data_IF_760532059967
#
_entry.id   IF_760532059967
#
_cell.length_a   1.000
_cell.length_b   1.000
_cell.length_c   1.000
_cell.angle_alpha   90.00
_cell.angle_beta   90.00
_cell.angle_gamma   90.00
#
_symmetry.space_group_name_H-M   'P 1'
#
loop_
_entity.id
_entity.type
_entity.pdbx_description
1 polymer ?
#
# COMPACT_ATOMS: atom_id res chain seq x y z
N UNK A 1 -10.24 8.99 -31.45
CA UNK A 1 -10.69 8.79 -30.01
C UNK A 1 -11.12 10.55 -29.84
N UNK A 2 -12.39 10.39 -28.60
CA UNK A 2 -12.88 11.89 -28.84
C UNK A 2 -12.65 12.39 -27.29
N UNK A 3 -12.29 13.75 -27.19
CA UNK A 3 -11.57 14.43 -26.74
C UNK A 3 -12.05 13.99 -25.04
N UNK A 4 -13.42 14.28 -24.90
CA UNK A 4 -14.29 13.68 -24.13
C UNK A 4 -14.00 12.05 -23.11
N UNK A 5 -13.51 11.18 -24.01
CA UNK A 5 -13.25 10.28 -23.39
C UNK A 5 -11.39 10.48 -22.72
N UNK A 6 -11.24 11.05 -23.60
CA UNK A 6 -9.39 11.78 -22.16
C UNK A 6 -9.54 12.48 -21.66
N UNK A 7 -10.24 13.57 -21.10
CA UNK A 7 -10.52 14.17 -20.31
C UNK A 7 -11.19 13.11 -18.56
N UNK A 8 -11.89 12.26 -19.32
CA UNK A 8 -12.81 11.82 -18.17
C UNK A 8 -11.57 10.16 -17.67
N UNK A 9 -10.73 9.54 -18.67
CA UNK A 9 -10.07 8.74 -18.20
C UNK A 9 -8.76 9.49 -17.58
N UNK A 10 -8.50 11.00 -17.19
CA UNK A 10 -7.77 11.66 -16.93
C UNK A 10 -7.66 12.10 -15.24
N UNK A 11 -9.40 12.26 -15.22
CA UNK A 11 -10.23 12.57 -14.18
C UNK A 11 -10.00 11.36 -12.98
N UNK A 12 -10.15 10.19 -13.63
CA UNK A 12 -10.43 8.65 -12.77
C UNK A 12 -8.81 8.26 -12.63
N UNK A 13 -7.80 8.82 -13.50
CA UNK A 13 -6.56 8.33 -12.70
C UNK A 13 -6.32 9.71 -11.46
N UNK A 14 -6.17 10.64 -11.33
CA UNK A 14 -6.33 12.12 -10.76
C UNK A 14 -6.90 11.66 -9.65
N UNK A 15 -8.00 11.07 -9.73
CA UNK A 15 -8.93 10.83 -8.53
C UNK A 15 -8.41 9.75 -7.58
N UNK A 16 -7.84 8.67 -8.10
CA UNK A 16 -7.19 7.85 -7.71
C UNK A 16 -5.82 8.03 -6.92
N UNK A 17 -4.74 8.66 -7.74
CA UNK A 17 -3.90 9.17 -7.12
C UNK A 17 -3.72 9.94 -5.99
N UNK A 18 -4.80 10.41 -5.50
CA UNK A 18 -5.14 11.98 -4.63
C UNK A 18 -6.26 10.97 -3.52
N UNK A 19 -6.89 9.55 -4.08
CA UNK A 19 -7.42 9.00 -2.81
C UNK A 19 -6.62 8.28 -2.76
N UNK A 20 -5.41 7.59 -2.72
CA UNK A 20 -4.21 6.82 -2.41
C UNK A 20 -3.07 7.40 -1.91
N UNK A 21 -3.32 8.85 -1.80
CA UNK A 21 -2.49 9.58 -1.04
C UNK A 21 -2.72 9.79 -0.03
N UNK A 22 -3.96 10.10 -0.09
CA UNK A 22 -4.87 10.35 1.07
C UNK A 22 -4.86 9.31 2.04
N UNK A 23 -5.34 8.31 1.73
CA UNK A 23 -5.45 6.78 2.33
C UNK A 23 -4.02 6.44 2.79
N UNK A 24 -3.17 6.57 2.16
CA UNK A 24 -1.97 6.48 2.82
C UNK A 24 -0.73 7.68 3.71
N UNK A 25 -1.76 8.78 3.67
CA UNK A 25 -1.18 9.62 4.85
C UNK A 25 -2.12 9.56 5.82
N UNK A 26 -3.10 9.39 6.11
CA UNK A 26 -4.66 8.94 7.26
C UNK A 26 -4.08 7.69 7.55
N UNK A 27 -3.41 6.93 6.77
CA UNK A 27 -2.84 6.00 7.42
C UNK A 27 -1.46 5.73 8.22
N UNK A 28 -0.64 6.20 8.07
CA UNK A 28 0.57 6.86 7.95
C UNK A 28 0.37 7.20 9.43
N UNK A 29 -0.44 8.61 9.30
CA UNK A 29 -0.62 9.56 10.65
C UNK A 29 -1.15 8.17 11.38
N UNK A 30 -2.07 7.65 11.49
CA UNK A 30 -2.25 6.67 12.79
C UNK A 30 -1.66 5.59 13.20
N UNK A 31 -0.86 4.85 12.02
CA UNK A 31 0.44 4.13 12.19
C UNK A 31 1.30 4.37 13.18
N UNK A 32 1.69 5.74 13.16
CA UNK A 32 2.68 6.68 14.32
C UNK A 32 1.87 6.89 14.99
N UNK A 33 0.84 7.14 15.09
CA UNK A 33 0.17 7.99 16.61
C UNK A 33 -0.23 6.86 17.38
N UNK A 34 -1.03 5.32 16.99
CA UNK A 34 -1.53 4.84 17.97
C UNK A 34 -1.69 2.85 17.43
N UNK A 35 -0.76 2.63 16.40
CA UNK A 35 -0.56 1.25 16.56
C UNK A 35 -1.45 0.50 16.34
N UNK A 36 -2.93 0.69 16.04
CA UNK A 36 -4.00 0.34 15.69
C UNK A 36 -3.93 0.67 13.85
N UNK A 37 -4.36 -0.39 13.37
CA UNK A 37 -4.79 -0.56 11.82
C UNK A 37 -5.76 -0.69 12.24
N UNK A 38 -6.73 0.32 11.70
CA UNK A 38 -8.12 0.47 11.04
C UNK A 38 -8.73 -0.51 9.84
N UNK A 39 -8.66 -1.84 10.55
CA UNK A 39 -8.57 -2.85 9.57
C UNK A 39 -10.14 -2.29 8.52
N UNK A 40 -11.13 -1.51 9.18
CA UNK A 40 -12.19 -0.91 8.48
C UNK A 40 -11.78 -0.05 7.36
N UNK A 41 -10.85 0.96 7.58
CA UNK A 41 -10.52 1.91 6.94
C UNK A 41 -10.11 1.37 5.35
N UNK A 42 -9.02 0.39 5.80
CA UNK A 42 -8.10 -0.94 4.71
C UNK A 42 -9.74 -1.26 4.01
N UNK A 43 -10.46 -1.80 4.43
CA UNK A 43 -11.05 -2.87 4.03
C UNK A 43 -12.37 -1.77 3.18
N UNK A 44 -12.61 -0.52 3.63
CA UNK A 44 -13.84 0.40 2.71
C UNK A 44 -12.91 0.81 1.59
N UNK A 45 -11.32 0.91 1.65
CA UNK A 45 -10.65 1.52 0.48
C UNK A 45 -10.17 -0.17 -0.17
N UNK A 46 -10.30 -1.11 0.17
CA UNK A 46 -10.16 -2.09 -0.86
C UNK A 46 -11.50 -2.35 -1.48
N UNK A 47 -12.19 -2.34 -1.16
CA UNK A 47 -14.04 -2.27 -1.65
C UNK A 47 -14.35 -1.34 -3.20
N UNK A 48 -13.89 -0.20 -2.84
CA UNK A 48 -13.82 0.50 -3.46
C UNK A 48 -12.95 1.09 -4.91
N UNK A 49 -11.71 0.25 -4.47
CA UNK A 49 -10.42 -0.06 -5.31
C UNK A 49 -10.89 -1.49 -6.35
N UNK A 50 -11.74 -2.16 -5.45
CA UNK A 50 -12.55 -3.35 -6.44
C UNK A 50 -13.45 -3.11 -7.60
N UNK A 51 -14.42 -1.96 -6.87
CA UNK A 51 -15.17 -1.21 -7.40
C UNK A 51 -14.82 -0.84 -9.04
N UNK A 52 -13.79 0.29 -8.14
CA UNK A 52 -13.03 0.87 -9.45
C UNK A 52 -12.45 -0.26 -10.91
N UNK A 53 -11.97 -1.40 -10.02
CA UNK A 53 -11.14 -2.11 -11.16
C UNK A 53 -12.13 -3.32 -12.17
N UNK A 54 -12.80 -3.21 -11.38
CA UNK A 54 -14.67 -3.91 -12.52
C UNK A 54 -14.72 -2.44 -13.40
N UNK A 55 -14.79 -1.54 -13.10
CA UNK A 55 -15.59 -0.51 -13.64
C UNK A 55 -14.48 -0.10 -15.05
N UNK A 56 -12.92 -0.22 -14.27
CA UNK A 56 -11.73 -0.42 -15.20
C UNK A 56 -11.59 -1.00 -16.14
N UNK A 57 -12.04 -2.36 -16.36
CA UNK A 57 -12.26 -3.63 -16.90
C UNK A 57 -10.39 -3.69 -16.68
N UNK A 58 -9.92 -4.30 -16.01
CA UNK A 58 -8.46 -4.59 -15.59
C UNK A 58 -8.24 -5.93 -16.04
N UNK A 59 -7.27 -6.01 -16.98
CA UNK A 59 -6.34 -7.57 -17.23
C UNK A 59 -6.80 -8.56 -15.79
N UNK A 60 -6.85 -9.31 -15.99
CA UNK A 60 -6.57 -10.34 -14.52
C UNK A 60 -5.12 -10.59 -14.61
N UNK A 61 -4.25 -10.10 -15.73
CA UNK A 61 -2.40 -10.35 -14.79
C UNK A 61 -2.34 -9.27 -13.89
N UNK A 62 -3.21 -7.96 -14.38
CA UNK A 62 -2.66 -6.96 -13.24
C UNK A 62 -3.16 -7.48 -11.61
N UNK A 63 -3.70 -8.05 -11.70
CA UNK A 63 -4.53 -8.49 -10.32
C UNK A 63 -3.40 -9.62 -9.52
N UNK A 64 -3.29 -10.76 -10.80
CA UNK A 64 -2.00 -11.86 -9.99
C UNK A 64 -1.10 -11.02 -9.32
N UNK A 65 -0.23 -10.27 -9.11
CA UNK A 65 0.55 -9.73 -8.45
C UNK A 65 0.71 -9.37 -7.50
N UNK A 66 -0.23 -8.29 -7.26
CA UNK A 66 -0.54 -7.85 -5.92
C UNK A 66 -1.51 -8.21 -4.85
N UNK A 67 -2.23 -10.06 -5.92
CA UNK A 67 -2.72 -10.67 -4.95
C UNK A 67 -1.78 -11.63 -4.10
N UNK A 68 -1.01 -11.95 -4.80
CA UNK A 68 0.06 -13.17 -4.46
C UNK A 68 0.82 -12.33 -4.01
N UNK A 69 1.83 -10.92 -3.66
CA UNK A 69 1.86 -10.05 -2.74
C UNK A 69 1.27 -10.12 -1.20
N UNK A 70 0.33 -9.58 -1.70
CA UNK A 70 -0.91 -9.84 -0.30
C UNK A 70 -0.81 -11.00 0.92
N UNK A 71 -1.55 -11.82 -0.75
CA UNK A 71 -1.25 -13.38 0.16
C UNK A 71 -0.26 -14.16 0.84
N UNK A 72 0.57 -13.47 0.29
CA UNK A 72 1.93 -13.78 0.35
C UNK A 72 2.48 -13.63 2.41
N UNK A 73 2.04 -12.12 2.34
CA UNK A 73 2.53 -11.25 3.41
C UNK A 73 1.45 -11.99 4.55
N UNK A 74 -0.28 -12.08 4.05
CA UNK A 74 -1.07 -12.52 4.91
C UNK A 74 -0.35 -14.19 5.50
N UNK A 75 -0.46 -15.11 4.47
CA UNK A 75 0.01 -16.42 5.33
C UNK A 75 1.47 -16.26 5.95
N UNK A 76 2.47 -15.79 5.75
CA UNK A 76 3.64 -15.23 6.90
C UNK A 76 2.89 -15.22 7.99
N UNK A 77 1.60 -13.71 8.11
CA UNK A 77 1.20 -13.32 9.05
C UNK A 77 0.80 -14.35 9.87
N UNK A 78 -0.12 -15.08 9.78
CA UNK A 78 -1.02 -16.18 9.81
C UNK A 78 0.39 -17.43 10.74
N UNK A 79 1.28 -17.59 10.16
CA UNK A 79 2.41 -18.70 10.62
C UNK A 79 2.90 -18.01 12.06
N UNK A 80 3.13 -16.53 11.86
CA UNK A 80 3.60 -16.30 13.11
C UNK A 80 2.74 -15.36 13.82
N UNK A 81 1.89 -16.42 14.28
CA UNK A 81 0.27 -15.71 15.34
C UNK A 81 -0.17 -14.50 14.82
N UNK A 82 -0.26 -13.91 14.01
CA UNK A 82 -1.03 -12.52 13.98
C UNK A 82 0.18 -11.03 14.20
N UNK A 83 1.45 -11.12 14.99
CA UNK A 83 2.31 -10.82 15.63
C UNK A 83 3.19 -9.93 14.17
N UNK A 84 3.12 -10.40 12.89
CA UNK A 84 4.05 -10.07 12.18
C UNK A 84 3.38 -9.85 10.67
N UNK A 85 2.71 -8.54 10.28
CA UNK A 85 2.26 -8.33 9.06
C UNK A 85 1.06 -8.06 8.55
N UNK A 86 0.58 -8.33 9.43
CA UNK A 86 -1.25 -8.69 9.65
C UNK A 86 -2.02 -7.67 8.62
N UNK A 87 -1.41 -6.69 9.03
CA UNK A 87 -2.24 -5.17 8.86
C UNK A 87 -1.36 -4.61 7.69
N UNK A 88 -0.33 -4.83 7.73
CA UNK A 88 0.51 -4.71 6.42
C UNK A 88 -0.08 -5.57 5.32
N UNK A 89 -0.29 -7.03 5.25
CA UNK A 89 -1.01 -7.72 3.95
C UNK A 89 -2.23 -7.24 3.72
N UNK A 90 -3.25 -6.67 4.81
CA UNK A 90 -4.17 -5.59 4.31
C UNK A 90 -4.15 -5.20 3.66
N UNK A 91 -3.63 -3.90 4.15
CA UNK A 91 -2.74 -2.41 3.51
C UNK A 91 -2.58 -2.94 1.67
N UNK A 92 -1.61 -3.65 1.57
CA UNK A 92 -1.30 -3.90 0.26
C UNK A 92 -2.04 -4.61 -0.33
N UNK A 93 -3.42 -5.22 -0.25
CA UNK A 93 -4.84 -6.35 -0.97
C UNK A 93 -4.65 -4.73 -1.22
N UNK A 94 -5.82 -3.74 -0.17
CA UNK A 94 -6.30 -2.91 -0.33
C UNK A 94 -5.37 -1.73 -1.85
N UNK A 95 -4.14 -1.58 -1.55
CA UNK A 95 -3.53 -1.05 -2.14
C UNK A 95 -3.60 -1.67 -3.94
N UNK A 96 -3.35 -3.08 -3.54
CA UNK A 96 -3.20 -3.58 -5.12
C UNK A 96 -4.94 -3.71 -5.91
N UNK A 97 -5.83 -3.24 -5.29
CA UNK A 97 -7.04 -2.76 -5.98
C UNK A 97 -7.31 -1.68 -6.52
N UNK A 98 -6.48 -0.96 -5.43
CA UNK A 98 -6.43 0.23 -6.58
C UNK A 98 -5.22 0.69 -7.75
N UNK A 99 -4.09 -0.04 -7.50
CA UNK A 99 -3.32 0.43 -8.10
C UNK A 99 -3.21 -0.32 -9.43
N UNK A 100 -2.32 -0.06 -10.43
CA UNK A 100 -1.09 -1.00 -11.13
C UNK A 100 -0.44 -2.05 -10.75
N UNK A 101 -0.30 -2.87 -11.33
CA UNK A 101 0.79 -3.49 -10.76
C UNK A 101 2.16 -2.95 -11.10
N UNK A 102 2.45 -1.91 -11.92
CA UNK A 102 3.63 -1.39 -11.75
C UNK A 102 3.99 -0.21 -10.57
N UNK A 103 2.98 0.57 -11.00
CA UNK A 103 2.96 1.34 -9.50
C UNK A 103 3.05 1.05 -8.27
N UNK A 104 2.38 -0.01 -8.44
CA UNK A 104 2.21 -1.17 -6.70
C UNK A 104 3.89 -1.71 -6.49
N UNK A 105 4.55 -2.37 -7.69
CA UNK A 105 5.69 -3.02 -7.58
C UNK A 105 7.02 -1.66 -7.32
N UNK A 106 6.74 -0.74 -7.82
CA UNK A 106 7.53 0.35 -7.46
C UNK A 106 7.01 1.08 -5.74
N UNK A 107 5.99 1.48 -6.17
CA UNK A 107 5.80 1.92 -4.60
C UNK A 107 6.32 0.30 -3.33
N UNK A 108 6.16 -0.41 -3.71
CA UNK A 108 6.13 -1.77 -2.23
C UNK A 108 8.35 -1.68 -2.27
N UNK A 109 8.73 -1.83 -3.39
CA UNK A 109 9.91 -1.76 -3.76
C UNK A 109 10.73 -0.28 -3.11
N UNK A 110 10.49 0.73 -2.91
CA UNK A 110 11.08 1.51 -2.54
C UNK A 110 10.67 2.20 -1.24
N UNK A 111 9.14 1.90 -0.85
CA UNK A 111 8.63 2.09 0.91
C UNK A 111 9.40 0.70 1.45
N UNK A 112 9.58 -0.63 1.21
CA UNK A 112 10.76 -0.97 1.46
C UNK A 112 11.86 -1.19 1.56
N UNK A 113 12.63 -0.44 0.57
CA UNK A 113 14.03 -0.13 0.43
C UNK A 113 14.42 1.33 2.19
N UNK A 114 13.69 2.33 1.74
CA UNK A 114 13.53 2.89 2.85
C UNK A 114 13.00 2.39 4.27
N UNK A 115 11.69 1.66 4.56
CA UNK A 115 12.00 0.99 5.69
C UNK A 115 13.12 0.14 5.96
N UNK A 116 13.63 -0.37 5.47
CA UNK A 116 14.69 -1.36 5.91
C UNK A 116 15.93 -0.66 5.98
N UNK A 117 16.49 0.49 5.26
CA UNK A 117 17.10 1.47 5.85
C UNK A 117 17.31 1.82 6.90
N UNK A 118 16.01 2.16 7.57
CA UNK A 118 15.29 3.25 8.86
C UNK A 118 15.95 1.56 9.75
N UNK A 119 15.34 0.79 9.66
CA UNK A 119 15.04 -0.39 10.51
C UNK A 119 16.76 -0.64 10.69
N UNK A 120 17.35 -0.87 9.63
CA UNK A 120 18.90 -1.08 9.63
C UNK A 120 20.30 -0.06 10.63
N UNK A 121 19.19 1.49 10.12
CA UNK A 121 19.87 2.59 11.17
C UNK A 121 19.46 2.16 12.56
N UNK A 122 18.14 2.20 13.07
CA UNK A 122 17.55 1.85 14.27
C UNK A 122 18.76 0.74 14.89
N UNK A 123 18.17 -0.40 14.43
CA UNK A 123 19.32 -1.27 15.24
C UNK A 123 20.34 -0.86 15.41
N UNK A 124 21.23 -0.67 14.21
CA UNK A 124 23.01 -0.29 14.41
C UNK A 124 22.67 1.27 15.61
N UNK A 125 22.29 2.42 15.62
CA UNK A 125 22.60 3.31 16.20
C UNK A 125 22.01 3.59 17.76
N UNK A 126 20.43 3.02 17.58
CA UNK A 126 20.16 2.80 18.90
C UNK A 126 19.74 1.51 19.40
N UNK A 127 20.45 0.24 19.47
CA UNK A 127 20.71 -0.66 19.95
C UNK A 127 19.19 -1.15 20.62
N UNK A 128 17.81 -1.03 20.08
CA UNK A 128 17.05 -0.85 20.52
C UNK A 128 16.16 -2.04 20.30
N UNK A 129 15.99 -2.81 21.31
CA UNK A 129 15.08 -3.98 21.43
C UNK A 129 14.07 -4.17 20.08
N UNK A 130 14.43 -5.30 19.58
CA UNK A 130 13.15 -6.25 18.54
C UNK A 130 11.86 -5.85 18.47
N UNK A 131 11.37 -5.29 19.55
CA UNK A 131 9.40 -4.94 19.52
C UNK A 131 9.25 -3.48 19.29
N UNK A 132 9.87 -3.05 18.63
CA UNK A 132 9.60 -1.39 18.05
C UNK A 132 8.93 -1.97 16.59
N UNK A 133 7.74 -1.83 16.58
CA UNK A 133 7.51 -1.94 15.09
C UNK A 133 7.19 -0.99 14.55
N UNK A 134 8.03 -0.91 13.51
CA UNK A 134 8.19 0.02 13.04
C UNK A 134 7.08 0.43 11.47
N UNK A 135 6.65 1.43 11.74
CA UNK A 135 5.00 1.71 11.02
C UNK A 135 5.07 1.78 9.50
N UNK A 136 5.06 1.04 8.95
CA UNK A 136 5.56 0.53 7.51
C UNK A 136 4.76 1.73 6.36
N UNK A 137 3.63 2.10 7.30
CA UNK A 137 2.61 2.88 6.10
C UNK A 137 3.40 4.00 5.67
N UNK A 138 4.02 4.93 6.91
CA UNK A 138 4.43 6.01 6.20
C UNK A 138 5.57 6.15 5.69
N UNK A 139 6.60 4.89 5.23
CA UNK A 139 7.44 4.60 4.12
C UNK A 139 6.93 4.11 3.29
N UNK A 140 5.54 3.61 2.39
CA UNK A 140 4.70 3.08 1.68
C UNK A 140 4.21 4.53 0.99
N UNK A 141 4.02 5.60 1.83
CA UNK A 141 3.52 7.19 1.41
C UNK A 141 4.91 7.40 0.69
N UNK A 142 5.49 7.25 0.99
CA UNK A 142 7.25 8.09 0.26
C UNK A 142 7.71 7.21 -0.56
N UNK A 143 7.24 5.86 -0.73
CA UNK A 143 7.54 5.05 -1.78
C UNK A 143 6.73 5.60 -2.92
N UNK A 144 5.15 5.89 -2.80
CA UNK A 144 4.20 6.07 -3.46
C UNK A 144 4.44 7.72 -3.84
N UNK A 145 4.79 8.43 -3.48
CA UNK A 145 5.11 9.62 -4.23
C UNK A 145 6.10 9.64 -4.91
N UNK A 146 7.66 8.91 -4.29
CA UNK A 146 8.40 8.37 -5.56
C UNK A 146 8.69 7.69 -6.61
N UNK A 147 7.79 6.54 -6.73
CA UNK A 147 6.76 5.50 -7.48
C UNK A 147 6.53 6.86 -8.61
N UNK A 148 5.76 7.66 -8.42
CA UNK A 148 4.93 9.10 -9.12
C UNK A 148 5.99 9.70 -9.26
N UNK A 149 6.85 10.15 -9.11
CA UNK A 149 8.19 11.32 -9.55
C UNK A 149 8.94 10.39 -11.32
N UNK A 150 8.84 9.29 -10.49
CA UNK A 150 10.18 8.68 -11.57
C UNK A 150 9.89 7.90 -12.66
#
# INVERSE_FOLDING_TARGET
MSAAAVDKRQRIMQIREVMTVLFLAVMGWKDWKKKEISLLLTGTYGIIGLAFSIYAERPLEDWLLPFGVSLMILAVSVLTGGEIGMGDGWIFLALGTMLHTEMYVRMACIGMLIAAVYAGVLLVICKKGRKTEIPLVPFLLFGYLGGLLL
#
